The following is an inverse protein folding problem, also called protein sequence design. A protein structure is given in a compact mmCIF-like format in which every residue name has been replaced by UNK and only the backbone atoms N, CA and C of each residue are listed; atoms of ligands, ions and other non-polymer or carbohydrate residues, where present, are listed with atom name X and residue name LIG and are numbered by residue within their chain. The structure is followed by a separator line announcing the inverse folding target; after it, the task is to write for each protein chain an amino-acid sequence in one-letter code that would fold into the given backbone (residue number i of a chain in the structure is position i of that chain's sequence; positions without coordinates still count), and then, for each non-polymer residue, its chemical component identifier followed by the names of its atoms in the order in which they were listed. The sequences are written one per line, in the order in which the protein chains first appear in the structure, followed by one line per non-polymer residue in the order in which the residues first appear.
data_IF_583871676695
#
_entry.id   IF_583871676695
#
_cell.length_a   1.000
_cell.length_b   1.000
_cell.length_c   1.000
_cell.angle_alpha   90.00
_cell.angle_beta   90.00
_cell.angle_gamma   90.00
#
_symmetry.space_group_name_H-M   'P 1'
#
loop_
_entity.id
_entity.type
_entity.pdbx_description
1 polymer ?
#
# COMPACT_ATOMS: atom_id res chain seq x y z
N UNK A 1 -14.53 10.47 -6.33
CA UNK A 1 -13.73 9.68 -5.75
C UNK A 1 -13.64 10.09 -4.11
N UNK A 2 -14.12 11.46 -4.42
CA UNK A 2 -13.86 11.85 -2.62
C UNK A 2 -15.03 11.04 -1.82
N UNK A 3 -15.92 10.66 -2.28
CA UNK A 3 -16.96 10.13 -1.54
C UNK A 3 -16.26 7.99 -1.54
N UNK A 4 -15.75 7.81 -1.68
CA UNK A 4 -14.73 6.56 -1.38
C UNK A 4 -13.76 6.72 -0.65
N UNK A 5 -13.06 8.22 -0.93
CA UNK A 5 -12.13 8.06 -0.01
C UNK A 5 -12.55 8.43 1.63
N UNK A 6 -13.62 9.06 1.77
CA UNK A 6 -14.48 9.33 3.20
C UNK A 6 -15.15 8.31 3.50
N UNK A 7 -15.71 7.15 2.47
CA UNK A 7 -15.84 5.60 3.26
C UNK A 7 -14.86 5.21 4.00
N UNK A 8 -13.54 5.17 3.58
CA UNK A 8 -12.48 4.34 3.64
C UNK A 8 -11.85 4.84 5.28
N UNK A 9 -12.20 6.23 5.27
CA UNK A 9 -11.38 7.18 6.56
C UNK A 9 -12.23 6.81 7.56
N UNK A 10 -13.49 6.59 7.35
CA UNK A 10 -14.29 5.75 8.71
C UNK A 10 -14.48 4.31 8.99
N UNK A 11 -13.76 3.49 8.36
CA UNK A 11 -13.44 2.57 8.27
C UNK A 11 -12.94 1.36 8.32
N UNK A 12 -10.98 2.33 8.19
CA UNK A 12 -9.73 1.62 8.38
C UNK A 12 -9.12 2.95 9.60
N UNK A 13 -8.34 1.94 10.11
CA UNK A 13 -7.52 2.90 11.31
C UNK A 13 -6.19 3.13 10.63
N UNK A 14 -5.80 3.19 9.49
CA UNK A 14 -4.43 3.97 8.71
C UNK A 14 -5.15 5.24 8.01
N UNK A 15 -4.38 6.34 7.33
CA UNK A 15 -4.06 6.93 6.71
C UNK A 15 -4.47 6.57 5.00
N UNK A 16 -6.07 7.34 4.82
CA UNK A 16 -6.37 7.61 3.56
C UNK A 16 -5.88 9.37 3.38
N UNK A 17 -5.20 9.43 2.00
CA UNK A 17 -4.60 10.29 1.36
C UNK A 17 -5.46 11.15 0.34
N UNK A 18 -5.61 12.17 0.43
CA UNK A 18 -5.92 12.41 -1.50
C UNK A 18 -5.60 14.02 -1.88
N UNK A 19 -4.41 14.57 -0.95
CA UNK A 19 -3.49 15.60 -1.51
C UNK A 19 -3.05 15.23 -2.85
N UNK A 20 -2.63 16.53 -3.79
CA UNK A 20 -1.87 16.39 -4.53
C UNK A 20 -0.38 16.34 -5.24
N UNK A 21 0.04 16.60 -3.59
CA UNK A 21 1.90 16.80 -3.42
C UNK A 21 1.92 15.33 -3.12
N UNK A 22 1.40 14.56 -2.23
CA UNK A 22 1.50 13.33 -1.70
C UNK A 22 1.17 11.83 -3.03
N UNK A 23 0.22 12.29 -3.71
CA UNK A 23 -0.31 11.51 -5.02
C UNK A 23 0.87 11.18 -6.36
N UNK A 24 1.50 12.86 -6.43
CA UNK A 24 2.40 13.16 -7.02
C UNK A 24 3.90 12.00 -6.65
N UNK A 25 3.88 12.55 -5.45
CA UNK A 25 4.77 12.14 -5.03
C UNK A 25 4.97 10.10 -4.75
N UNK A 26 3.64 9.59 -5.12
CA UNK A 26 3.72 7.91 -5.27
C UNK A 26 3.27 7.97 -6.98
N UNK A 27 3.84 8.84 -7.72
CA UNK A 27 3.36 8.45 -9.20
C UNK A 27 4.51 7.57 -10.15
N UNK A 28 5.56 7.25 -9.16
CA UNK A 28 6.89 6.91 -10.08
C UNK A 28 7.65 6.09 -8.91
N UNK A 29 8.50 4.66 -9.18
CA UNK A 29 9.06 4.20 -8.83
C UNK A 29 10.40 3.75 -8.85
N UNK A 30 10.78 4.60 -9.63
CA UNK A 30 12.52 4.67 -9.91
C UNK A 30 12.40 4.70 -11.54
N UNK A 31 11.68 4.22 -12.31
CA UNK A 31 11.91 3.61 -13.64
C UNK A 31 11.48 4.85 -14.40
N UNK A 32 10.83 4.56 -15.73
CA UNK A 32 10.54 5.54 -16.73
C UNK A 32 9.14 6.02 -16.88
N UNK A 33 8.32 4.74 -16.42
CA UNK A 33 6.71 5.16 -16.44
C UNK A 33 6.11 6.00 -15.24
N UNK A 34 5.12 6.52 -15.62
CA UNK A 34 4.76 7.21 -14.19
C UNK A 34 3.39 7.08 -13.96
N UNK A 35 2.40 7.10 -13.35
CA UNK A 35 0.57 6.95 -12.72
C UNK A 35 0.53 7.90 -11.48
N UNK A 36 0.02 8.69 -11.53
CA UNK A 36 -0.80 9.63 -10.53
C UNK A 36 -2.01 8.31 -9.58
N UNK A 37 -1.74 8.26 -8.62
CA UNK A 37 -2.93 7.57 -7.92
C UNK A 37 -4.05 8.13 -7.66
N UNK A 38 -5.14 7.83 -7.45
CA UNK A 38 -6.22 8.39 -6.89
C UNK A 38 -6.24 9.25 -5.42
N UNK A 39 -5.59 7.86 -4.57
CA UNK A 39 -5.41 8.20 -3.43
C UNK A 39 -4.06 7.16 -3.06
N UNK A 40 -3.29 7.45 -1.73
CA UNK A 40 -2.53 6.70 -1.40
C UNK A 40 -3.25 6.48 0.20
N UNK A 41 -3.02 5.34 0.75
CA UNK A 41 -3.37 4.70 1.85
C UNK A 41 -2.34 3.91 2.49
N UNK A 42 -2.41 4.42 3.56
CA UNK A 42 -1.12 3.98 4.60
C UNK A 42 -1.78 2.39 5.83
N UNK A 43 -2.21 1.67 5.39
CA UNK A 43 -2.26 0.63 6.04
C UNK A 43 -1.65 0.74 7.29
N UNK A 44 -2.34 0.22 8.72
CA UNK A 44 -1.82 -0.08 9.95
C UNK A 44 -1.76 -1.27 10.08
N UNK A 45 -2.70 -2.67 9.53
CA UNK A 45 -3.30 -3.84 9.79
C UNK A 45 -3.37 -4.62 8.67
N UNK A 46 -3.50 -5.92 8.89
CA UNK A 46 -4.29 -6.54 8.13
C UNK A 46 -5.98 -6.65 7.55
N UNK A 47 -6.13 -5.63 8.88
CA UNK A 47 -7.60 -6.02 8.39
C UNK A 47 -7.69 -4.77 7.65
N UNK A 48 -7.15 -3.46 7.72
CA UNK A 48 -6.90 -2.21 7.25
C UNK A 48 -7.18 -2.87 5.43
N UNK A 49 -6.30 -3.77 5.04
CA UNK A 49 -5.84 -3.93 3.76
C UNK A 49 -7.46 -4.74 3.44
N UNK A 50 -8.14 -5.92 3.99
CA UNK A 50 -8.36 -6.74 4.28
C UNK A 50 -10.51 -5.77 3.50
N UNK A 51 -10.49 -4.68 4.44
CA UNK A 51 -11.56 -3.26 4.40
C UNK A 51 -11.41 -2.64 3.08
N UNK A 52 -10.01 -2.58 2.62
CA UNK A 52 -10.28 -2.00 1.50
C UNK A 52 -9.62 -2.92 0.35
N UNK A 53 -9.83 -3.79 0.49
CA UNK A 53 -10.12 -5.00 -0.93
C UNK A 53 -11.71 -5.73 -0.92
N UNK A 54 -11.96 -5.86 -0.06
CA UNK A 54 -13.83 -5.71 0.42
C UNK A 54 -14.54 -4.68 -0.62
N UNK A 55 -14.43 -3.83 0.06
CA UNK A 55 -15.12 -2.52 -0.57
C UNK A 55 -14.51 -1.96 -1.30
N UNK A 56 -13.03 -2.42 -2.48
CA UNK A 56 -13.41 -2.47 -3.83
C UNK A 56 -13.80 -3.71 -4.73
N UNK A 57 -14.01 -4.85 -4.43
CA UNK A 57 -14.88 -5.98 -4.69
C UNK A 57 -16.41 -5.69 -4.46
N UNK A 58 -16.96 -5.05 -3.35
CA UNK A 58 -18.19 -4.39 -3.44
C UNK A 58 -18.39 -3.71 -4.40
N UNK A 59 -17.28 -2.39 -4.85
CA UNK A 59 -17.71 -1.48 -6.03
C UNK A 59 -17.39 -2.38 -7.14
N UNK A 60 -16.81 -3.17 -7.47
CA UNK A 60 -16.59 -4.00 -8.98
C UNK A 60 -17.82 -4.47 -9.56
N UNK A 61 -18.41 -5.17 -8.38
CA UNK A 61 -20.47 -6.38 -8.39
C UNK A 61 -20.95 -5.05 -8.84
N UNK A 62 -21.09 -3.57 -7.92
CA UNK A 62 -21.90 -2.43 -8.99
C UNK A 62 -21.55 -2.09 -9.94
N UNK A 63 -20.26 -2.51 -10.64
CA UNK A 63 -20.02 -1.81 -12.21
C UNK A 63 -18.82 -0.66 -12.07
N UNK A 64 -18.28 -0.27 -10.27
CA UNK A 64 -17.57 0.36 -10.38
C UNK A 64 -16.16 -0.28 -9.86
N UNK A 65 -15.26 -0.20 -11.12
CA UNK A 65 -13.90 -1.06 -11.10
C UNK A 65 -12.60 0.18 -10.13
N UNK A 66 -12.33 -0.11 -9.12
CA UNK A 66 -10.97 0.21 -8.48
C UNK A 66 -9.82 -0.32 -8.40
N UNK A 67 -8.95 -0.37 -8.96
CA UNK A 67 -7.34 -0.82 -8.95
C UNK A 67 -6.77 -0.21 -7.71
N UNK A 68 -6.07 -1.64 -7.13
CA UNK A 68 -5.54 -1.40 -5.60
C UNK A 68 -4.28 -2.09 -6.23
N UNK A 69 -3.00 -1.60 -6.09
CA UNK A 69 -1.66 -1.68 -5.86
C UNK A 69 -0.71 -1.55 -4.44
N UNK A 70 -0.09 -2.58 -4.34
CA UNK A 70 0.78 -2.32 -3.40
C UNK A 70 2.04 -1.64 -3.38
N UNK A 71 2.60 -1.37 -2.57
CA UNK A 71 3.82 -0.52 -2.60
C UNK A 71 4.51 -0.75 -1.70
N UNK A 72 5.68 -1.02 -1.36
CA UNK A 72 6.47 -0.94 -0.76
C UNK A 72 7.51 0.01 -0.32
N UNK A 73 9.10 0.21 -0.89
CA UNK A 73 9.78 1.46 -0.64
C UNK A 73 9.67 2.04 -2.02
N UNK A 74 9.13 1.29 -3.19
CA UNK A 74 8.59 2.05 -4.48
C UNK A 74 9.73 2.16 -5.57
N UNK A 75 10.85 1.76 -5.65
CA UNK A 75 12.57 1.32 -6.09
C UNK A 75 12.12 0.40 -7.00
N UNK A 76 11.25 -0.18 -7.35
CA UNK A 76 10.61 -1.72 -8.32
C UNK A 76 10.88 -1.14 -9.79
N UNK A 77 11.07 -0.11 -10.21
CA UNK A 77 11.89 0.66 -11.73
C UNK A 77 10.78 -0.01 -12.69
N UNK A 78 9.91 -1.08 -12.05
CA UNK A 78 9.12 -1.73 -13.64
C UNK A 78 7.79 -1.45 -13.92
N UNK A 79 7.80 -0.60 -13.09
CA UNK A 79 6.13 -0.07 -13.09
C UNK A 79 5.03 -0.86 -12.14
N UNK A 80 5.35 -1.56 -11.38
CA UNK A 80 4.63 -2.47 -10.74
C UNK A 80 4.25 -2.21 -8.96
N UNK A 81 4.84 -1.00 -8.60
CA UNK A 81 4.10 -0.21 -7.35
C UNK A 81 3.75 1.12 -7.84
N UNK A 82 3.37 1.34 -9.14
CA UNK A 82 1.99 2.31 -9.17
C UNK A 82 0.97 2.20 -9.99
N UNK A 83 0.10 2.85 -9.85
CA UNK A 83 -0.99 2.73 -10.34
C UNK A 83 -1.87 4.15 -10.25
N UNK A 84 -3.36 3.89 -10.75
CA UNK A 84 -3.86 4.88 -11.16
C UNK A 84 -4.66 4.49 -10.26
N UNK A 85 -5.45 4.03 -9.26
CA UNK A 85 -6.38 3.42 -8.45
C UNK A 85 -6.25 3.65 -6.79
N UNK A 86 -6.36 3.06 -5.96
CA UNK A 86 -5.55 3.13 -4.29
C UNK A 86 -4.23 2.86 -4.58
N UNK A 87 -3.08 3.18 -4.22
CA UNK A 87 -1.97 3.05 -3.78
C UNK A 87 -1.83 2.23 -2.06
N UNK A 88 -1.65 1.41 -1.69
CA UNK A 88 -1.17 0.39 -0.32
C UNK A 88 -0.09 0.38 -0.46
N UNK A 89 0.50 1.62 0.35
CA UNK A 89 1.93 2.48 1.29
C UNK A 89 2.34 1.50 2.21
N UNK A 90 2.96 0.71 2.42
CA UNK A 90 2.79 -0.62 3.67
C UNK A 90 4.04 -0.32 4.51
N UNK A 91 5.17 0.95 4.11
CA UNK A 91 6.44 0.86 4.60
C UNK A 91 5.72 1.95 6.17
N UNK A 92 4.99 2.42 5.91
CA UNK A 92 4.53 3.39 6.91
C UNK A 92 4.43 3.61 8.60
N UNK A 93 3.80 1.85 8.55
CA UNK A 93 3.01 0.97 9.48
C UNK A 93 3.32 -0.25 9.32
N UNK A 94 3.29 -0.73 8.39
CA UNK A 94 3.85 -1.88 8.39
C UNK A 94 5.12 -2.94 8.00
N UNK A 95 6.16 -2.46 9.02
CA UNK A 95 6.98 -2.57 8.86
C UNK A 95 7.93 -3.56 9.96
N UNK A 96 7.44 -4.28 10.96
CA UNK A 96 7.50 -5.20 12.22
C UNK A 96 8.03 -6.51 11.73
N UNK A 97 9.01 -6.52 11.96
CA UNK A 97 9.80 -7.75 12.11
C UNK A 97 9.44 -8.53 13.58
N UNK A 98 8.91 -9.89 12.73
CA UNK A 98 8.46 -10.62 13.91
C UNK A 98 9.56 -11.78 14.58
N UNK A 99 10.01 -12.68 14.15
CA UNK A 99 10.64 -13.95 14.52
C UNK A 99 12.34 -14.00 13.40
N UNK A 100 13.16 -14.64 13.70
CA UNK A 100 14.06 -14.92 12.56
C UNK A 100 14.41 -16.35 13.48
N UNK A 101 14.52 -17.34 12.16
CA UNK A 101 14.83 -19.00 12.46
C UNK A 101 16.59 -19.22 11.94
N UNK A 102 17.49 -18.90 13.10
CA UNK A 102 18.70 -19.33 11.96
C UNK A 102 18.52 -20.42 11.42
N UNK A 103 18.17 -21.67 11.84
CA UNK A 103 18.62 -23.17 11.83
C UNK A 103 17.44 -23.58 10.35
N UNK A 104 16.80 -23.02 10.15
CA UNK A 104 15.39 -22.83 8.99
C UNK A 104 15.62 -22.17 8.23
N UNK A 105 16.98 -20.75 8.46
CA UNK A 105 17.17 -19.46 7.83
C UNK A 105 15.56 -19.13 7.11
N UNK A 106 14.86 -19.27 8.40
CA UNK A 106 13.53 -18.56 7.78
C UNK A 106 13.35 -16.47 8.67
N UNK A 107 12.43 -16.14 8.17
CA UNK A 107 12.27 -14.43 8.36
C UNK A 107 11.12 -14.51 8.40
N UNK A 108 9.95 -14.02 9.77
CA UNK A 108 9.11 -13.45 9.77
C UNK A 108 8.57 -11.99 9.44
N UNK A 109 8.04 -11.28 8.96
CA UNK A 109 8.29 -10.09 9.18
C UNK A 109 6.56 -9.17 7.89
N UNK A 110 6.49 -8.13 8.41
CA UNK A 110 5.13 -7.34 7.89
C UNK A 110 6.04 -7.04 5.79
N UNK A 111 5.30 -6.55 5.49
CA UNK A 111 5.36 -6.30 3.80
C UNK A 111 6.07 -5.32 3.75
N UNK A 112 6.42 -3.93 4.69
CA UNK A 112 6.78 -3.13 4.66
C UNK A 112 7.95 -3.16 5.36
N UNK A 113 8.48 -4.45 5.58
CA UNK A 113 10.04 -4.17 6.62
C UNK A 113 11.07 -3.99 5.39
N UNK A 114 11.82 -3.13 5.52
CA UNK A 114 13.63 -2.73 4.53
C UNK A 114 14.37 -3.83 4.69
N UNK A 115 14.85 -3.95 3.51
CA UNK A 115 15.99 -5.45 3.82
C UNK A 115 17.11 -4.56 4.72
N UNK A 116 17.94 -3.19 4.21
CA UNK A 116 18.56 -2.63 5.35
C UNK A 116 18.51 -2.84 7.07
N UNK A 117 16.85 -2.54 7.33
CA UNK A 117 16.55 -2.42 8.44
C UNK A 117 16.60 -3.95 9.10
N UNK A 118 16.12 -5.11 8.18
CA UNK A 118 16.44 -6.42 8.55
C UNK A 118 17.77 -7.22 8.92
N UNK A 119 18.38 -6.56 7.88
CA UNK A 119 19.86 -7.34 7.82
C UNK A 119 20.80 -6.84 9.10
N UNK A 120 20.28 -5.54 10.02
CA UNK A 120 21.39 -4.95 10.79
C UNK A 120 20.30 -5.40 12.20
N UNK A 121 19.26 -6.07 11.97
CA UNK A 121 18.96 -6.41 13.30
C UNK A 121 18.97 -7.96 13.57
#
# INVERSE_FOLDING_TARGET
MSKVAAYLRGHISGEVVTREDVRLAHANDGGVLSLKPEMVIYPRTTNDIRKVARFAWQLAEKGHTISITPRGAGTDGTGAAIGKGILLVTTAHMNRIYEYDAKQKLIRLQPGARIWGTVRA
#
